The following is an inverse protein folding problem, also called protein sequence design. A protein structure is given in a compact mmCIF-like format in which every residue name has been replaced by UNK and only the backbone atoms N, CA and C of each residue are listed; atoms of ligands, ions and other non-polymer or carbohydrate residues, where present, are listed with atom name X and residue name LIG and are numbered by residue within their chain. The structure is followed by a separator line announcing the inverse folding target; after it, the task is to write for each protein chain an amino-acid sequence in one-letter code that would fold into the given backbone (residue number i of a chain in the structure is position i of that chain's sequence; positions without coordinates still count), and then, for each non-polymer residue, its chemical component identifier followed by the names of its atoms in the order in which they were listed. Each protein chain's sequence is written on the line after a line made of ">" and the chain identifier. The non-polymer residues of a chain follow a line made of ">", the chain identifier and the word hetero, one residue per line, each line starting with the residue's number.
data_IF_019385838012
#
_entry.id   IF_019385838012
#
_cell.length_a   1.000
_cell.length_b   1.000
_cell.length_c   1.000
_cell.angle_alpha   90.00
_cell.angle_beta   90.00
_cell.angle_gamma   90.00
#
_symmetry.space_group_name_H-M   'P 1'
#
loop_
_entity.id
_entity.type
_entity.pdbx_description
1 polymer ?
#
# COMPACT_ATOMS: atom_id res chain seq x y z
N UNK A 1 0.33 7.95 17.68
CA UNK A 1 -0.43 7.94 18.75
C UNK A 1 0.39 7.64 20.12
N UNK A 2 -0.04 8.53 21.36
CA UNK A 2 0.60 8.26 22.41
C UNK A 2 0.11 7.45 23.08
N UNK A 3 0.68 6.60 23.65
CA UNK A 3 0.41 5.32 24.31
C UNK A 3 -0.92 5.53 25.53
N UNK A 4 -0.63 6.67 26.31
CA UNK A 4 -1.87 7.24 27.20
C UNK A 4 -3.54 7.27 26.67
N UNK A 5 -3.29 7.91 25.32
CA UNK A 5 -4.37 7.69 24.29
C UNK A 5 -5.12 6.62 24.27
N UNK A 6 -4.38 5.49 23.54
CA UNK A 6 -4.42 4.10 23.55
C UNK A 6 -5.50 3.53 24.73
N UNK A 7 -5.01 3.30 25.75
CA UNK A 7 -5.31 2.89 26.93
C UNK A 7 -6.75 3.49 27.32
N UNK A 8 -7.02 4.97 27.32
CA UNK A 8 -8.09 5.82 28.05
C UNK A 8 -8.79 5.48 26.88
N UNK A 9 -9.00 5.05 25.44
CA UNK A 9 -9.87 4.55 24.39
C UNK A 9 -10.46 3.39 24.96
N UNK A 10 -9.50 2.65 25.18
CA UNK A 10 -9.88 1.00 25.38
C UNK A 10 -11.20 0.77 26.39
N UNK A 11 -10.34 1.67 27.47
CA UNK A 11 -11.09 1.45 28.87
C UNK A 11 -12.52 2.42 28.81
N UNK A 12 -12.70 3.27 27.68
CA UNK A 12 -13.67 3.95 27.85
C UNK A 12 -14.91 2.69 26.63
N UNK A 13 -14.19 2.04 25.56
CA UNK A 13 -14.88 0.84 25.17
C UNK A 13 -15.62 -0.03 25.57
N UNK A 14 -14.63 -0.39 27.36
CA UNK A 14 -14.93 -1.43 28.01
C UNK A 14 -16.52 -0.84 28.91
N UNK A 15 -16.13 0.29 29.51
CA UNK A 15 -17.75 0.73 29.74
C UNK A 15 -18.71 1.23 29.29
N UNK A 16 -18.49 1.33 27.71
CA UNK A 16 -19.66 1.67 26.99
C UNK A 16 -20.20 0.22 26.92
N UNK A 17 -19.67 -1.58 26.72
CA UNK A 17 -19.99 -2.26 27.02
C UNK A 17 -20.58 -3.09 28.52
N UNK A 18 -20.50 -1.55 29.26
CA UNK A 18 -20.64 -2.28 30.76
C UNK A 18 -19.73 -3.58 31.52
N UNK A 19 -18.97 -3.75 30.83
CA UNK A 19 -17.52 -4.86 31.09
C UNK A 19 -16.85 -4.31 32.27
N UNK A 20 -17.18 -5.48 33.07
CA UNK A 20 -16.30 -5.09 34.80
C UNK A 20 -14.63 -5.66 34.15
N UNK A 21 -13.75 -4.74 35.11
CA UNK A 21 -12.29 -5.46 34.43
C UNK A 21 -12.08 -7.00 34.79
N UNK A 22 -12.81 -8.05 35.75
CA UNK A 22 -12.62 -8.56 35.85
C UNK A 22 -13.15 -9.87 34.97
N UNK A 23 -14.02 -9.60 34.15
CA UNK A 23 -14.70 -9.88 33.14
C UNK A 23 -14.03 -9.40 31.79
N UNK A 24 -13.20 -8.58 31.26
CA UNK A 24 -12.21 -8.33 30.53
C UNK A 24 -11.31 -9.27 30.61
N UNK A 25 -10.37 -8.83 31.72
CA UNK A 25 -9.06 -9.70 32.15
C UNK A 25 -9.32 -11.23 31.82
N UNK A 26 -10.56 -12.30 32.54
CA UNK A 26 -10.85 -13.28 32.06
C UNK A 26 -10.88 -13.42 30.19
N UNK A 27 -11.38 -12.80 29.76
CA UNK A 27 -11.77 -12.70 28.10
C UNK A 27 -10.05 -12.84 27.47
N UNK A 28 -8.60 -12.31 27.70
CA UNK A 28 -7.70 -12.15 28.08
C UNK A 28 -6.75 -13.11 28.51
N UNK A 29 -7.18 -13.78 29.36
CA UNK A 29 -6.44 -15.00 29.94
C UNK A 29 -5.52 -14.05 30.71
N UNK A 30 -6.11 -12.63 31.19
CA UNK A 30 -4.88 -12.07 32.53
C UNK A 30 -5.64 -11.79 33.97
N UNK A 31 -4.92 -11.90 34.93
CA UNK A 31 -5.28 -11.17 36.25
C UNK A 31 -5.96 -9.70 36.25
N UNK A 32 -6.73 -9.60 37.17
CA UNK A 32 -7.75 -8.45 37.16
C UNK A 32 -7.07 -7.40 37.82
N UNK A 33 -6.01 -8.05 38.55
CA UNK A 33 -5.08 -6.79 38.96
C UNK A 33 -4.17 -5.99 37.66
N UNK A 34 -3.68 -7.23 37.06
CA UNK A 34 -2.81 -6.47 35.41
C UNK A 34 -3.96 -5.59 34.90
N UNK A 35 -5.01 -6.27 34.34
CA UNK A 35 -6.05 -5.28 33.76
C UNK A 35 -6.26 -4.17 34.32
N UNK A 36 -5.85 -4.23 35.83
CA UNK A 36 -6.08 -3.04 36.32
C UNK A 36 -4.82 -1.72 36.10
N UNK A 37 -4.13 -2.36 36.04
CA UNK A 37 -2.58 -1.27 35.69
C UNK A 37 -2.86 -1.59 34.71
N UNK A 38 -2.81 -2.02 33.64
CA UNK A 38 -2.88 -1.71 32.37
C UNK A 38 -3.64 -0.38 31.85
N UNK A 39 -5.05 -0.74 32.44
CA UNK A 39 -5.79 0.87 32.69
C UNK A 39 -5.31 2.24 32.86
N UNK A 40 -4.50 1.90 34.07
CA UNK A 40 -3.94 2.89 34.82
C UNK A 40 -2.61 3.31 34.74
N UNK A 41 -2.20 2.67 32.96
CA UNK A 41 -0.95 3.11 32.23
C UNK A 41 -0.24 2.37 32.45
N UNK A 42 0.50 1.48 33.35
CA UNK A 42 1.39 0.57 33.77
C UNK A 42 1.94 -0.53 32.32
N UNK A 43 1.86 0.05 31.05
CA UNK A 43 2.35 -1.08 30.17
C UNK A 43 3.60 -1.92 30.00
N UNK A 44 4.23 -1.92 31.26
CA UNK A 44 5.71 -2.64 30.88
C UNK A 44 5.07 -4.19 31.23
N UNK A 45 6.06 -4.89 30.17
CA UNK A 45 5.69 -6.28 30.03
C UNK A 45 4.94 -6.50 28.98
N UNK A 46 3.10 -5.66 28.27
CA UNK A 46 2.69 -5.99 27.98
C UNK A 46 2.91 -5.68 26.63
N UNK A 47 2.37 -7.13 25.73
CA UNK A 47 2.71 -7.17 24.48
C UNK A 47 2.04 -6.97 23.56
N UNK A 48 2.53 -6.69 22.34
CA UNK A 48 1.34 -6.33 21.23
C UNK A 48 0.35 -6.86 21.16
N UNK A 49 0.59 -8.58 20.81
CA UNK A 49 -0.67 -9.36 21.01
C UNK A 49 -1.54 -9.29 21.76
N UNK A 50 -1.22 -9.05 23.46
CA UNK A 50 -2.16 -8.81 24.08
C UNK A 50 -2.78 -7.24 24.01
N UNK A 51 -2.53 -6.43 23.48
CA UNK A 51 -2.97 -5.44 22.89
C UNK A 51 -4.31 -5.04 21.64
N UNK A 52 -3.55 -6.18 20.82
CA UNK A 52 -4.36 -6.62 19.76
C UNK A 52 -5.61 -7.74 20.22
N UNK A 53 -5.62 -8.17 21.00
CA UNK A 53 -6.36 -9.15 21.71
C UNK A 53 -7.46 -9.14 22.28
N UNK A 54 -7.40 -7.39 23.13
CA UNK A 54 -8.08 -6.47 24.01
C UNK A 54 -8.96 -5.58 23.04
N UNK A 55 -7.92 -5.13 21.80
CA UNK A 55 -8.62 -4.58 20.99
C UNK A 55 -9.71 -5.61 20.61
N UNK A 56 -9.46 -6.12 19.88
CA UNK A 56 -10.20 -7.41 19.53
C UNK A 56 -11.42 -7.81 20.20
N UNK A 57 -10.94 -8.12 21.53
CA UNK A 57 -12.22 -8.24 22.19
C UNK A 57 -13.08 -7.54 22.74
N UNK A 58 -13.07 -5.98 22.10
CA UNK A 58 -13.86 -4.34 22.03
C UNK A 58 -14.26 -4.53 20.97
N UNK A 59 -14.71 -5.30 19.44
CA UNK A 59 -14.50 -4.68 18.37
C UNK A 59 -13.74 -3.79 17.67
N UNK A 60 -12.42 -3.56 18.47
CA UNK A 60 -11.82 -2.36 17.66
C UNK A 60 -10.54 -2.85 16.75
N UNK A 61 -9.53 -2.03 16.26
CA UNK A 61 -9.06 -2.50 15.38
C UNK A 61 -7.53 -1.87 16.23
N UNK A 62 -6.50 -2.32 15.88
CA UNK A 62 -5.17 -1.84 16.63
C UNK A 62 -4.21 -1.44 15.33
N UNK A 63 -4.23 -0.62 14.93
CA UNK A 63 -3.26 -0.22 14.47
C UNK A 63 -1.77 0.13 14.64
N UNK A 64 -0.72 -0.21 14.67
CA UNK A 64 0.86 0.11 14.88
C UNK A 64 0.89 1.36 14.25
N UNK A 65 2.00 2.31 14.52
CA UNK A 65 2.54 2.98 13.54
C UNK A 65 4.14 3.55 14.14
N UNK A 66 4.89 3.20 13.61
CA UNK A 66 6.08 3.09 13.84
C UNK A 66 7.40 3.89 13.31
N UNK A 67 7.28 5.23 14.27
CA UNK A 67 7.66 6.57 13.79
C UNK A 67 9.27 6.70 14.31
N UNK A 68 10.43 6.87 13.60
CA UNK A 68 12.06 6.60 13.69
C UNK A 68 12.62 8.40 13.45
N UNK A 69 13.25 8.47 14.31
CA UNK A 69 13.94 9.89 14.48
C UNK A 69 14.91 9.95 13.26
N UNK A 70 14.80 10.32 12.30
CA UNK A 70 16.14 10.38 11.04
C UNK A 70 15.93 9.45 9.66
N UNK A 71 16.76 9.03 8.92
CA UNK A 71 16.44 8.22 7.69
C UNK A 71 15.64 6.98 8.01
N UNK A 72 14.63 6.24 7.95
CA UNK A 72 13.84 5.05 7.78
C UNK A 72 14.71 4.15 7.07
N UNK A 73 15.39 3.05 7.74
CA UNK A 73 16.34 2.25 7.24
C UNK A 73 15.41 1.89 5.77
N UNK A 74 16.25 1.65 4.27
CA UNK A 74 15.86 1.17 3.41
C UNK A 74 15.09 -0.36 3.68
N UNK A 75 14.14 -0.21 4.01
CA UNK A 75 12.74 -1.77 4.79
C UNK A 75 12.94 -2.91 3.43
N UNK A 76 12.78 -1.95 1.92
CA UNK A 76 12.63 -3.06 0.88
C UNK A 76 13.62 -2.21 -0.45
N UNK A 77 14.99 -2.50 -0.17
CA UNK A 77 15.72 -2.53 -1.14
C UNK A 77 15.54 -3.08 -2.51
N UNK A 78 14.74 -3.96 -2.72
CA UNK A 78 14.48 -4.57 -4.03
C UNK A 78 13.03 -3.82 -4.19
N UNK A 79 12.37 -3.19 -3.45
CA UNK A 79 11.33 -2.09 -4.17
C UNK A 79 12.18 -1.14 -4.83
N UNK A 80 12.61 -0.44 -4.12
CA UNK A 80 13.65 0.48 -4.37
C UNK A 80 14.67 0.55 -5.96
N UNK A 81 14.94 -0.75 -5.92
CA UNK A 81 15.58 -1.48 -7.26
C UNK A 81 14.95 -1.11 -7.90
N UNK A 82 13.46 -2.19 -8.70
CA UNK A 82 12.79 -2.33 -9.44
C UNK A 82 12.25 -1.13 -9.94
N UNK A 83 11.98 -0.14 -9.06
CA UNK A 83 11.31 1.19 -9.04
C UNK A 83 12.26 1.98 -9.62
N UNK A 84 13.90 2.15 -9.14
CA UNK A 84 15.14 2.91 -9.91
C UNK A 84 15.44 2.57 -11.07
N UNK A 85 14.91 0.53 -11.78
CA UNK A 85 15.12 0.24 -12.66
C UNK A 85 14.36 0.66 -13.72
N UNK A 86 12.74 0.78 -12.93
CA UNK A 86 11.43 1.34 -14.38
C UNK A 86 12.10 2.50 -14.02
N UNK A 87 12.31 3.75 -13.63
CA UNK A 87 12.04 5.22 -13.71
C UNK A 87 13.08 5.83 -14.32
N UNK A 88 14.35 4.60 -14.20
CA UNK A 88 15.51 4.76 -15.25
C UNK A 88 15.18 4.43 -17.28
N UNK A 89 14.54 3.59 -16.85
CA UNK A 89 13.97 2.41 -17.98
C UNK A 89 12.37 4.50 -19.16
N UNK A 90 11.79 3.90 -17.96
CA UNK A 90 10.61 4.98 -18.69
C UNK A 90 11.32 6.12 -19.17
N UNK A 91 12.56 7.00 -18.61
CA UNK A 91 13.05 8.54 -18.75
C UNK A 91 13.46 8.26 -19.68
N UNK A 92 14.47 7.00 -20.20
CA UNK A 92 15.47 6.75 -20.89
C UNK A 92 14.32 6.74 -22.80
N UNK A 93 13.09 6.19 -22.25
CA UNK A 93 12.22 6.32 -23.59
C UNK A 93 11.14 7.49 -23.65
N UNK A 94 11.43 8.07 -23.39
CA UNK A 94 11.01 10.05 -22.92
C UNK A 94 9.52 9.47 -21.88
N UNK A 95 9.69 9.32 -20.93
CA UNK A 95 8.44 9.52 -20.25
C UNK A 95 9.57 10.85 -19.56
N UNK A 96 8.01 11.70 -19.10
CA UNK A 96 8.39 12.19 -17.90
C UNK A 96 7.71 11.52 -16.44
N UNK A 97 8.92 11.74 -15.75
CA UNK A 97 8.55 10.63 -14.47
C UNK A 97 9.10 11.32 -13.22
N UNK A 98 7.84 10.92 -12.28
CA UNK A 98 7.86 11.42 -11.30
C UNK A 98 7.85 10.19 -10.00
N UNK A 99 8.60 10.05 -9.48
CA UNK A 99 8.96 9.05 -8.05
C UNK A 99 8.37 9.01 -6.95
N UNK A 100 7.73 8.00 -6.61
CA UNK A 100 6.64 8.48 -4.85
C UNK A 100 5.94 9.94 -4.75
N UNK A 101 5.25 10.38 -5.89
CA UNK A 101 4.54 11.48 -5.56
C UNK A 101 3.85 11.27 -4.21
N UNK A 102 3.49 11.88 -3.51
CA UNK A 102 2.01 12.06 -2.64
C UNK A 102 0.84 12.98 -3.16
N UNK A 103 0.02 12.33 -2.34
CA UNK A 103 -1.46 12.85 -2.42
C UNK A 103 -2.46 13.28 -1.49
N UNK A 104 -3.18 13.82 -1.18
CA UNK A 104 -4.31 13.60 -0.46
C UNK A 104 -5.69 14.42 -0.75
N UNK A 105 -6.58 13.76 -1.02
CA UNK A 105 -7.92 14.07 -2.04
C UNK A 105 -9.16 13.30 -1.22
N UNK A 106 -10.07 14.40 -0.53
CA UNK A 106 -11.40 14.01 -0.19
C UNK A 106 -11.21 12.65 1.40
N UNK A 107 -10.10 12.87 2.04
CA UNK A 107 -10.03 11.97 2.88
C UNK A 107 -9.02 10.35 2.18
N UNK A 108 -8.51 10.31 1.12
CA UNK A 108 -7.71 9.24 0.33
C UNK A 108 -6.45 9.90 0.51
N UNK A 109 -5.30 9.44 1.26
CA UNK A 109 -4.30 9.93 1.16
C UNK A 109 -3.01 8.69 0.74
N UNK A 110 -2.13 9.00 0.29
CA UNK A 110 -0.86 7.97 -0.10
C UNK A 110 -0.07 8.69 -1.46
N UNK A 111 0.90 7.34 -1.77
CA UNK A 111 1.71 8.12 -2.69
C UNK A 111 1.96 6.79 -3.85
N UNK A 112 2.18 7.43 -4.94
CA UNK A 112 2.34 6.47 -6.21
C UNK A 112 3.93 6.12 -6.75
N UNK A 113 3.83 4.22 -6.57
CA UNK A 113 5.40 4.48 -6.98
C UNK A 113 6.46 4.72 -7.85
N UNK A 114 5.55 4.89 -8.62
CA UNK A 114 6.12 5.70 -10.14
C UNK A 114 5.07 6.19 -11.18
N UNK A 115 5.04 7.63 -11.14
CA UNK A 115 4.13 8.60 -11.97
C UNK A 115 4.62 8.99 -13.29
N UNK A 116 4.30 8.80 -14.59
CA UNK A 116 4.89 9.22 -15.42
C UNK A 116 4.22 9.29 -16.46
N UNK A 117 4.68 10.17 -17.13
CA UNK A 117 3.75 10.90 -18.36
C UNK A 117 4.59 10.97 -19.70
N UNK A 118 4.16 10.69 -20.63
CA UNK A 118 4.41 10.54 -22.25
C UNK A 118 3.84 12.10 -23.14
N UNK A 119 4.43 13.06 -23.24
CA UNK A 119 3.45 14.29 -23.61
C UNK A 119 3.48 14.11 -25.35
N UNK A 120 4.18 12.72 -26.25
CA UNK A 120 3.96 13.00 -27.47
C UNK A 120 2.32 11.92 -27.74
N UNK A 121 2.19 11.50 -26.25
CA UNK A 121 1.07 10.42 -26.33
C UNK A 121 -0.04 11.39 -25.58
N UNK A 122 0.06 12.05 -24.97
CA UNK A 122 -0.60 12.47 -23.81
C UNK A 122 -1.16 11.27 -22.76
N UNK A 123 -0.28 10.39 -22.37
CA UNK A 123 -0.58 9.13 -21.70
C UNK A 123 -0.17 9.15 -20.09
N UNK A 124 -0.67 9.11 -19.44
CA UNK A 124 -0.17 8.95 -17.80
C UNK A 124 -0.18 7.48 -17.20
N UNK A 125 1.09 6.69 -17.14
CA UNK A 125 1.08 5.64 -15.98
C UNK A 125 1.02 6.03 -14.70
N UNK A 126 0.22 5.62 -14.35
CA UNK A 126 0.21 4.90 -12.35
C UNK A 126 0.76 3.76 -12.26
N UNK A 127 1.81 3.58 -11.41
CA UNK A 127 2.46 2.39 -11.32
C UNK A 127 2.27 1.89 -9.90
N UNK A 128 2.08 0.89 -9.76
CA UNK A 128 2.06 0.25 -8.17
C UNK A 128 3.08 -1.01 -8.34
N UNK A 129 4.13 -0.91 -7.52
CA UNK A 129 5.39 -2.16 -7.38
C UNK A 129 4.91 -2.87 -6.01
N UNK A 130 4.87 -4.25 -6.52
CA UNK A 130 5.22 -5.23 -5.41
C UNK A 130 6.24 -6.11 -5.31
N UNK A 131 7.09 -6.55 -4.60
CA UNK A 131 7.82 -7.33 -4.19
C UNK A 131 7.52 -8.46 -3.36
N UNK A 132 6.54 -8.89 -2.84
CA UNK A 132 5.95 -9.81 -2.74
C UNK A 132 3.92 -9.88 -2.64
N UNK A 133 3.42 -10.45 -3.00
CA UNK A 133 1.85 -10.66 -3.14
C UNK A 133 1.11 -11.14 -2.51
N UNK A 134 0.43 -10.75 -0.94
CA UNK A 134 -0.11 -11.07 0.18
C UNK A 134 -1.90 -10.84 0.01
N UNK A 135 -1.76 -9.84 -0.54
CA UNK A 135 -3.27 -9.57 -0.91
C UNK A 135 -4.01 -9.23 -2.28
N UNK A 136 -3.94 -9.59 -2.88
CA UNK A 136 -4.54 -9.17 -4.15
C UNK A 136 -5.95 -7.95 -4.36
N UNK A 137 -6.55 -7.91 -3.49
CA UNK A 137 -7.75 -7.07 -3.18
C UNK A 137 -7.45 -6.21 -2.82
N UNK A 138 -6.57 -6.07 -1.91
CA UNK A 138 -5.96 -4.40 -1.30
C UNK A 138 -5.07 -3.93 -2.07
N UNK A 139 -4.53 -4.92 -2.90
CA UNK A 139 -3.54 -4.05 -4.58
C UNK A 139 -4.36 -3.61 -5.12
N UNK A 140 -5.27 -4.15 -6.04
CA UNK A 140 -6.25 -3.58 -6.69
C UNK A 140 -7.08 -2.54 -6.18
N UNK A 141 -7.51 -2.44 -4.95
CA UNK A 141 -8.24 -1.62 -4.53
C UNK A 141 -7.26 0.00 -4.12
N UNK A 142 -6.17 -0.32 -3.62
CA UNK A 142 -5.36 0.57 -3.88
C UNK A 142 -4.75 1.37 -5.02
N UNK A 143 -4.57 0.51 -6.14
CA UNK A 143 -4.62 1.07 -7.68
C UNK A 143 -5.26 1.86 -7.77
N UNK A 144 -7.13 1.42 -7.71
CA UNK A 144 -8.09 2.02 -8.36
C UNK A 144 -7.93 3.20 -7.49
N UNK A 145 -7.72 3.63 -6.62
CA UNK A 145 -7.77 5.06 -5.81
C UNK A 145 -6.84 5.80 -6.19
N UNK A 146 -5.19 5.29 -6.56
CA UNK A 146 -4.30 5.65 -7.17
C UNK A 146 -4.77 6.22 -8.36
N UNK A 147 -5.34 5.80 -9.49
CA UNK A 147 -6.03 5.87 -10.66
C UNK A 147 -7.22 7.20 -10.87
N UNK A 148 -7.78 7.40 -9.72
CA UNK A 148 -8.90 7.91 -9.56
C UNK A 148 -8.41 9.61 -9.55
N UNK A 149 -7.35 9.48 -7.78
CA UNK A 149 -6.39 10.97 -7.99
C UNK A 149 -5.52 11.43 -9.19
N UNK A 150 -5.14 10.43 -10.04
CA UNK A 150 -4.30 10.65 -11.19
C UNK A 150 -4.24 11.56 -11.77
N UNK A 151 -5.55 11.51 -12.36
CA UNK A 151 -5.70 13.02 -13.49
C UNK A 151 -5.54 14.82 -13.06
N UNK A 152 -6.12 14.68 -11.43
CA UNK A 152 -5.85 15.75 -11.08
C UNK A 152 -4.20 15.98 -10.57
N UNK A 153 -3.74 15.16 -10.20
CA UNK A 153 -2.04 15.10 -9.86
C UNK A 153 -1.40 15.37 -11.12
N UNK A 154 -1.86 14.96 -12.40
CA UNK A 154 -0.81 15.25 -13.52
C UNK A 154 -1.03 16.84 -13.83
N UNK A 155 -2.78 17.15 -13.26
CA UNK A 155 -2.66 18.83 -13.48
C UNK A 155 -2.03 19.96 -12.96
N UNK A 156 -2.13 19.19 -11.73
CA UNK A 156 -1.05 20.03 -10.65
C UNK A 156 0.55 20.21 -10.85
N UNK A 157 0.73 18.90 -12.18
CA UNK A 157 1.78 19.20 -12.82
C UNK A 157 2.20 20.17 -14.33
N UNK A 158 0.80 20.36 -14.42
CA UNK A 158 0.68 21.53 -15.75
C UNK A 158 0.87 20.05 -17.06
N UNK A 159 0.25 18.79 -16.83
CA UNK A 159 0.45 17.68 -17.70
C UNK A 159 -1.30 17.81 -18.71
N UNK A 160 -1.44 17.82 -19.51
CA UNK A 160 -2.41 17.56 -20.28
C UNK A 160 -2.81 15.92 -20.60
N UNK A 161 -3.31 15.14 -19.98
CA UNK A 161 -3.84 13.60 -19.79
C UNK A 161 -4.84 13.59 -20.61
N UNK A 162 -4.71 12.56 -21.91
CA UNK A 162 -5.56 12.29 -22.80
C UNK A 162 -5.90 10.74 -22.32
N UNK A 163 -5.29 9.95 -21.80
CA UNK A 163 -5.48 8.49 -21.26
C UNK A 163 -4.26 8.38 -19.98
N UNK A 164 -5.39 6.92 -18.65
CA UNK A 164 -4.72 6.94 -17.83
C UNK A 164 -4.82 5.36 -17.77
N UNK A 165 -3.04 5.07 -17.79
CA UNK A 165 -3.19 3.34 -17.74
C UNK A 165 -2.54 3.02 -16.32
N UNK A 166 -3.54 2.51 -15.35
CA UNK A 166 -3.09 1.70 -14.42
C UNK A 166 -1.99 0.68 -14.69
N UNK A 167 -1.06 0.61 -14.10
CA UNK A 167 0.08 -0.66 -14.17
C UNK A 167 0.93 -1.26 -12.80
N UNK A 168 0.63 -2.60 -12.74
CA UNK A 168 1.19 -3.06 -12.03
C UNK A 168 2.81 -3.70 -12.50
N UNK A 169 3.70 -3.94 -11.16
CA UNK A 169 5.07 -3.80 -11.49
C UNK A 169 5.11 -4.90 -10.53
N UNK A 170 5.74 -5.89 -10.92
CA UNK A 170 5.78 -7.47 -9.72
C UNK A 170 7.44 -7.81 -9.66
N UNK A 171 7.99 -8.09 -8.68
CA UNK A 171 9.35 -8.65 -8.65
C UNK A 171 8.54 -9.97 -9.47
N UNK A 172 9.61 -10.71 -10.42
CA UNK A 172 9.52 -12.11 -11.15
C UNK A 172 9.98 -13.38 -9.74
N UNK A 173 8.72 -14.43 -9.73
CA UNK A 173 8.62 -15.27 -8.33
C UNK A 173 7.66 -15.96 -9.53
N UNK A 174 7.41 -17.26 -9.28
CA UNK A 174 7.05 -17.84 -9.36
C UNK A 174 5.73 -18.42 -8.61
N UNK A 175 5.64 -17.97 -7.35
CA UNK A 175 4.69 -17.61 -6.24
C UNK A 175 3.82 -16.50 -6.46
N UNK A 176 4.44 -15.60 -6.82
CA UNK A 176 3.69 -14.33 -7.39
C UNK A 176 2.85 -14.61 -8.36
N UNK A 177 3.26 -15.27 -9.28
CA UNK A 177 2.55 -15.78 -10.84
C UNK A 177 1.36 -16.61 -10.40
N UNK A 178 1.96 -17.77 -9.39
CA UNK A 178 0.79 -18.77 -9.44
C UNK A 178 -0.28 -17.92 -8.85
N UNK A 179 -0.51 -17.15 -7.53
CA UNK A 179 -1.15 -16.24 -7.20
C UNK A 179 -1.97 -15.47 -8.51
N UNK A 180 -1.33 -14.74 -9.08
CA UNK A 180 -2.41 -14.09 -10.20
C UNK A 180 -2.80 -14.96 -10.78
N UNK A 181 -2.49 -16.40 -11.25
CA UNK A 181 -3.30 -16.84 -12.06
C UNK A 181 -4.33 -17.57 -11.65
N UNK A 182 -4.52 -18.20 -9.99
CA UNK A 182 -5.73 -18.72 -9.24
C UNK A 182 -6.67 -17.43 -9.29
N UNK A 183 -6.16 -16.00 -9.14
CA UNK A 183 -6.91 -14.69 -9.20
C UNK A 183 -7.40 -14.21 -10.39
N UNK A 184 -7.30 -14.83 -11.42
CA UNK A 184 -7.07 -14.07 -12.98
C UNK A 184 -8.15 -13.18 -13.32
N UNK A 185 -9.15 -13.29 -12.75
CA UNK A 185 -10.32 -12.17 -12.87
C UNK A 185 -9.90 -10.64 -12.21
N UNK A 186 -9.32 -10.86 -11.46
CA UNK A 186 -9.14 -9.71 -10.69
C UNK A 186 -7.85 -8.84 -11.43
N UNK A 187 -7.20 -9.67 -12.53
CA UNK A 187 -6.25 -8.97 -13.58
C UNK A 187 -6.60 -9.00 -15.05
N UNK A 188 -7.62 -9.42 -15.12
CA UNK A 188 -8.66 -9.47 -16.54
C UNK A 188 -8.59 -7.92 -17.28
N UNK A 189 -8.28 -6.68 -16.75
CA UNK A 189 -7.93 -5.82 -17.16
C UNK A 189 -6.61 -5.54 -17.80
N UNK A 190 -5.47 -6.16 -16.91
CA UNK A 190 -3.86 -5.83 -17.80
C UNK A 190 -4.01 -7.28 -18.80
N UNK A 191 -4.55 -6.62 -20.00
CA UNK A 191 -4.32 -7.31 -21.01
C UNK A 191 -2.70 -6.96 -21.89
N UNK A 192 -2.08 -6.21 -21.19
CA UNK A 192 -0.96 -6.00 -22.26
C UNK A 192 0.31 -6.48 -20.97
N UNK A 193 1.00 -7.30 -21.13
CA UNK A 193 1.67 -7.66 -20.03
C UNK A 193 3.34 -8.46 -20.76
N UNK A 194 4.17 -8.49 -19.95
CA UNK A 194 5.41 -9.24 -20.17
C UNK A 194 6.37 -8.19 -21.26
N UNK A 195 7.06 -9.35 -22.46
CA UNK A 195 7.65 -8.16 -23.48
C UNK A 195 6.73 -7.40 -24.10
N UNK A 196 5.87 -7.77 -24.78
CA UNK A 196 4.55 -6.82 -25.42
C UNK A 196 4.68 -5.36 -24.71
N UNK A 197 4.24 -5.19 -23.32
CA UNK A 197 4.26 -4.53 -22.44
C UNK A 197 5.69 -3.25 -22.22
N UNK A 198 6.85 -4.32 -22.66
CA UNK A 198 7.65 -3.60 -22.19
C UNK A 198 8.39 -3.00 -23.79
N UNK A 199 7.71 -3.39 -24.76
CA UNK A 199 8.33 -3.20 -26.04
C UNK A 199 6.86 -1.72 -26.42
N UNK A 200 5.71 -1.47 -25.50
CA UNK A 200 4.77 -0.61 -25.57
C UNK A 200 5.58 0.20 -24.87
N UNK A 201 5.65 0.30 -23.53
CA UNK A 201 6.32 1.34 -22.81
C UNK A 201 7.43 2.09 -23.55
N UNK A 202 8.39 1.56 -24.17
CA UNK A 202 9.72 1.68 -25.05
C UNK A 202 9.35 2.66 -26.33
N UNK A 203 7.62 2.51 -26.49
CA UNK A 203 7.39 3.11 -27.90
C UNK A 203 5.60 2.88 -28.05
N UNK A 204 5.00 3.69 -27.18
CA UNK A 204 3.56 3.91 -26.39
C UNK A 204 2.63 4.10 -28.32
N UNK A 205 2.89 3.38 -28.61
CA UNK A 205 2.22 3.58 -30.33
C UNK A 205 1.07 2.39 -30.09
N UNK A 206 -0.03 2.32 -31.08
CA UNK A 206 -1.45 1.76 -31.16
C UNK A 206 -2.33 2.54 -29.81
N UNK A 207 -2.97 1.29 -29.96
CA UNK A 207 -4.39 1.58 -28.80
C UNK A 207 -3.91 1.71 -27.41
N UNK A 208 -4.37 2.15 -26.62
CA UNK A 208 -3.92 2.32 -25.19
C UNK A 208 -4.30 1.14 -24.53
N UNK A 209 -3.84 0.70 -24.14
CA UNK A 209 -4.24 -0.25 -22.96
C UNK A 209 -5.09 -0.36 -21.95
N UNK A 210 -5.58 -0.86 -21.48
CA UNK A 210 -6.79 -0.72 -20.05
C UNK A 210 -6.30 -1.02 -18.89
N UNK A 211 -4.87 -1.36 -19.21
CA UNK A 211 -3.86 -1.77 -18.19
C UNK A 211 -2.74 -2.72 -18.12
N UNK A 212 -1.26 -1.89 -17.60
CA UNK A 212 -0.63 -3.10 -17.69
C UNK A 212 -0.05 -4.06 -16.46
N UNK A 213 0.87 -5.18 -16.76
CA UNK A 213 0.82 -6.03 -15.81
C UNK A 213 2.76 -6.71 -16.50
N UNK A 214 3.34 -6.26 -15.46
CA UNK A 214 4.99 -6.61 -15.72
C UNK A 214 5.65 -7.08 -14.71
N UNK A 215 6.34 -8.32 -14.71
CA UNK A 215 7.46 -9.29 -14.15
C UNK A 215 8.75 -8.42 -14.19
N UNK A 216 9.25 -8.05 -13.34
CA UNK A 216 10.84 -7.58 -13.16
C UNK A 216 11.64 -8.59 -12.56
N UNK A 217 12.48 -8.81 -13.42
CA UNK A 217 13.37 -9.25 -12.64
C UNK A 217 14.83 -8.59 -12.11
N UNK A 218 15.32 -9.21 -10.46
CA UNK A 218 16.41 -8.06 -10.22
C UNK A 218 17.71 -8.91 -10.22
N UNK A 219 18.86 -8.27 -11.34
CA UNK A 219 19.80 -9.17 -11.30
C UNK A 219 20.24 -8.83 -9.49
N UNK A 220 20.59 -10.06 -9.18
CA UNK A 220 21.35 -10.27 -7.64
C UNK A 220 22.73 -9.76 -7.99
#
# INVERSE_FOLDING_TARGET
>A
MERRTVIRVLRQLRRQRRWTQRQLAARLGISQQWMSDLECGALEGCSVELLERWSGSLNATLVLDLRVAGPRPLTDRRHAAIQNSLAEMLRRDGWLVDVEPSFNHYGDRGRIDVFAFHPGRAILLVVEIKTELRDVQDLIGRLDVKHRVARRMAAERGWVVGAIVPAIVLREDRTIRRRIAEHAALFARFRLRARAARAWLGAPRGPVPSGILLFQSLED
#
